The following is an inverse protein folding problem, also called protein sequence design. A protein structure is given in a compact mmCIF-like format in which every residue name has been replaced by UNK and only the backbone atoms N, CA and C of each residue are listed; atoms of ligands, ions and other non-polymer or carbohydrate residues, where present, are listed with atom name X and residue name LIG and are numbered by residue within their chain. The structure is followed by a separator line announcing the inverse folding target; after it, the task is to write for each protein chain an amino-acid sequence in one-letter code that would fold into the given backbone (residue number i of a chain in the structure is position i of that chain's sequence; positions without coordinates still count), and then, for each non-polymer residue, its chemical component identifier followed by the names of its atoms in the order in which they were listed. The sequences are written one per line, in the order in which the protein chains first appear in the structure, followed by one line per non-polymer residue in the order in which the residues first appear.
data_IF_275520753810
#
_entry.id   IF_275520753810
#
_cell.length_a   1.000
_cell.length_b   1.000
_cell.length_c   1.000
_cell.angle_alpha   90.00
_cell.angle_beta   90.00
_cell.angle_gamma   90.00
#
_symmetry.space_group_name_H-M   'P 1'
#
loop_
_entity.id
_entity.type
_entity.pdbx_description
1 polymer ?
#
# COMPACT_ATOMS: atom_id res chain seq x y z
N UNK A 1 4.30 -23.69 -3.85
CA UNK A 1 3.42 -22.42 -4.64
C UNK A 1 2.29 -22.10 -4.42
N UNK A 2 1.97 -21.03 -3.14
CA UNK A 2 0.80 -20.25 -2.90
C UNK A 2 1.27 -18.75 -2.93
N UNK A 3 1.56 -17.69 -3.84
CA UNK A 3 1.77 -16.99 -4.16
C UNK A 3 -0.24 -16.41 -4.36
N UNK A 4 -0.33 -17.31 -5.61
CA UNK A 4 -1.63 -16.73 -6.17
C UNK A 4 -3.05 -16.64 -5.13
N UNK A 5 -2.29 -16.80 -3.71
CA UNK A 5 -3.86 -16.65 -2.62
C UNK A 5 -3.57 -14.95 -2.23
N UNK A 6 -2.62 -14.48 -2.06
CA UNK A 6 -2.36 -13.35 -1.32
C UNK A 6 -2.39 -12.06 -2.53
N UNK A 7 -2.42 -12.90 -4.01
CA UNK A 7 -2.91 -11.34 -5.21
C UNK A 7 -3.93 -11.32 -5.05
N UNK A 8 -4.63 -12.59 -5.27
CA UNK A 8 -6.36 -12.61 -5.61
C UNK A 8 -6.69 -11.73 -4.32
N UNK A 9 -6.23 -11.77 -2.82
CA UNK A 9 -6.44 -11.14 -1.69
C UNK A 9 -6.52 -9.44 -2.02
N UNK A 10 -5.57 -9.18 -2.15
CA UNK A 10 -5.25 -7.83 -2.61
C UNK A 10 -5.88 -6.81 -3.51
N UNK A 11 -6.31 -7.74 -4.60
CA UNK A 11 -7.15 -7.48 -5.67
C UNK A 11 -8.68 -7.01 -5.05
N UNK A 12 -8.85 -8.22 -4.18
CA UNK A 12 -10.34 -7.99 -3.90
C UNK A 12 -10.19 -6.97 -2.24
N UNK A 13 -9.31 -6.79 -1.58
CA UNK A 13 -9.73 -5.39 -0.75
C UNK A 13 -9.22 -4.50 -1.41
N UNK A 14 -8.48 -4.20 -2.33
CA UNK A 14 -8.30 -3.29 -3.29
C UNK A 14 -9.81 -2.49 -3.76
N UNK A 15 -10.85 -3.42 -4.31
CA UNK A 15 -11.66 -3.53 -5.07
C UNK A 15 -12.64 -3.19 -3.86
N UNK A 16 -12.80 -3.40 -2.59
CA UNK A 16 -13.86 -3.39 -1.07
C UNK A 16 -13.20 -2.08 -0.68
N UNK A 17 -11.85 -1.36 -1.08
CA UNK A 17 -11.35 -0.34 -0.59
C UNK A 17 -11.19 0.73 -1.45
N UNK A 18 -12.61 1.45 -1.82
CA UNK A 18 -12.23 2.28 -3.21
C UNK A 18 -11.33 3.10 -2.71
N UNK A 19 -11.17 3.68 -1.91
CA UNK A 19 -10.62 4.94 -1.19
C UNK A 19 -9.48 4.59 -1.15
N UNK A 20 -8.73 3.83 -0.85
CA UNK A 20 -7.39 3.46 -0.79
C UNK A 20 -7.09 3.45 -2.03
N UNK A 21 -7.41 2.36 -3.14
CA UNK A 21 -7.33 2.43 -4.25
C UNK A 21 -7.32 3.72 -5.12
N UNK A 22 -7.97 4.84 -4.87
CA UNK A 22 -8.08 5.78 -5.20
C UNK A 22 -6.94 7.00 -4.96
N UNK A 23 -6.45 7.05 -3.58
CA UNK A 23 -5.59 7.37 -2.85
C UNK A 23 -4.19 6.69 -3.49
N UNK A 24 -4.00 5.62 -3.76
CA UNK A 24 -2.88 5.05 -4.58
C UNK A 24 -2.48 5.54 -5.75
N UNK A 25 -3.56 4.99 -6.35
CA UNK A 25 -4.14 5.89 -7.87
C UNK A 25 -3.44 7.58 -8.08
N UNK A 26 -3.94 8.03 -7.17
CA UNK A 26 -3.57 9.78 -6.96
C UNK A 26 -2.05 10.02 -6.83
N UNK A 27 -1.39 9.08 -5.98
CA UNK A 27 -0.29 9.47 -5.14
C UNK A 27 1.05 8.27 -6.79
N UNK A 28 0.35 7.74 -7.29
CA UNK A 28 0.76 7.06 -8.77
C UNK A 28 1.79 5.62 -7.86
N UNK A 29 1.33 5.04 -6.92
CA UNK A 29 2.21 4.13 -6.01
C UNK A 29 1.27 2.88 -6.84
N UNK A 30 0.23 3.10 -7.20
CA UNK A 30 0.12 1.32 -8.05
C UNK A 30 0.47 0.87 -8.92
N UNK A 31 1.10 0.07 -9.31
CA UNK A 31 1.81 -0.06 -10.59
C UNK A 31 1.49 -2.06 -10.52
N UNK A 32 1.77 -2.62 -11.99
CA UNK A 32 1.33 -3.40 -12.26
C UNK A 32 2.71 -4.83 -12.08
N UNK A 33 2.49 -5.92 -11.90
CA UNK A 33 3.81 -6.73 -11.87
C UNK A 33 4.53 -7.09 -12.80
N UNK A 34 5.70 -7.58 -13.10
CA UNK A 34 6.13 -7.73 -14.50
C UNK A 34 5.50 -8.27 -15.93
N UNK A 35 4.65 -9.28 -15.02
CA UNK A 35 3.57 -9.94 -16.16
C UNK A 35 1.94 -8.97 -16.53
N UNK A 36 2.06 -7.97 -15.99
CA UNK A 36 0.65 -7.08 -15.86
C UNK A 36 -0.53 -7.47 -15.26
N UNK A 37 -0.50 -8.53 -14.35
CA UNK A 37 -1.49 -9.77 -14.07
C UNK A 37 -2.06 -8.84 -12.53
N UNK A 38 -1.15 -9.01 -11.65
CA UNK A 38 -1.32 -7.97 -10.23
C UNK A 38 -0.48 -6.49 -10.17
N UNK A 39 -1.61 -5.97 -9.55
CA UNK A 39 -1.77 -4.40 -8.86
C UNK A 39 -0.37 -5.14 -7.61
N UNK A 40 0.74 -3.96 -7.92
CA UNK A 40 1.84 -4.04 -6.94
C UNK A 40 1.61 -2.60 -6.68
N UNK A 41 1.71 -2.17 -5.05
CA UNK A 41 2.18 -1.28 -4.53
C UNK A 41 3.46 -0.78 -4.13
N UNK A 42 4.11 1.02 -4.59
CA UNK A 42 5.05 0.92 -4.41
C UNK A 42 6.02 0.75 -3.24
N UNK A 43 7.21 0.20 -3.27
CA UNK A 43 7.78 0.74 -2.05
C UNK A 43 7.45 -0.39 -0.97
N UNK A 44 6.10 -1.47 -1.19
CA UNK A 44 5.69 -2.39 -0.29
C UNK A 44 5.66 -4.13 -0.80
N UNK A 45 5.96 -4.37 -0.10
CA UNK A 45 5.84 -6.19 -1.15
C UNK A 45 4.52 -6.44 -1.03
N UNK A 46 4.16 -7.38 -1.25
CA UNK A 46 2.42 -8.10 -1.26
C UNK A 46 1.61 -8.34 -0.40
N UNK A 47 3.04 -9.20 1.06
CA UNK A 47 2.66 -9.28 1.98
C UNK A 47 2.24 -7.76 3.05
N UNK A 48 3.06 -7.13 2.92
CA UNK A 48 2.83 -5.38 3.05
C UNK A 48 1.98 -5.08 2.74
N UNK A 49 1.53 -5.22 1.43
CA UNK A 49 0.30 -4.40 0.91
C UNK A 49 -0.75 -5.26 1.16
N UNK A 50 -1.14 -6.08 1.44
CA UNK A 50 -2.20 -7.30 2.11
C UNK A 50 -2.34 -6.73 3.60
N UNK A 51 -1.14 -6.52 4.48
CA UNK A 51 -1.37 -6.06 5.73
C UNK A 51 -1.71 -4.55 5.99
N UNK A 52 -1.01 -3.37 4.82
CA UNK A 52 -1.86 -2.75 4.71
C UNK A 52 -3.03 -2.17 5.00
N UNK A 53 -3.87 -3.08 3.59
CA UNK A 53 -5.23 -2.49 3.49
C UNK A 53 -6.40 -3.03 4.43
N UNK A 54 -5.56 -4.49 5.56
CA UNK A 54 -6.07 -4.62 6.31
C UNK A 54 -6.05 -3.91 7.74
N UNK A 55 -5.12 -3.58 7.81
CA UNK A 55 -4.81 -2.32 8.95
C UNK A 55 -6.05 -1.15 8.94
N UNK A 56 -5.94 -0.45 7.60
CA UNK A 56 -7.08 0.83 7.45
C UNK A 56 -8.02 0.66 8.01
N UNK A 57 -9.23 -0.08 7.81
CA UNK A 57 -10.88 -0.17 8.59
C UNK A 57 -10.29 -0.35 9.94
N UNK A 58 -9.38 -1.10 10.50
CA UNK A 58 -8.98 -1.09 11.97
C UNK A 58 -8.79 0.21 12.54
N UNK A 59 -7.78 1.14 11.22
CA UNK A 59 -7.17 2.62 12.42
C UNK A 59 -8.68 3.93 11.96
N UNK A 60 -9.68 2.84 11.28
CA UNK A 60 -10.60 4.03 10.31
C UNK A 60 -11.59 4.06 12.15
N UNK A 61 -11.66 2.63 11.89
CA UNK A 61 -13.27 2.03 12.92
C UNK A 61 -12.57 2.67 14.08
N UNK A 62 -13.34 3.67 15.24
CA UNK A 62 -13.03 4.10 16.42
C UNK A 62 -13.39 2.92 17.07
N UNK A 63 -14.70 1.65 16.61
CA UNK A 63 -15.25 0.90 17.70
C UNK A 63 -14.48 -0.10 16.97
N UNK A 64 -13.18 -0.88 16.68
CA UNK A 64 -12.61 -2.18 16.05
C UNK A 64 -13.10 -3.02 17.27
N UNK A 65 -13.20 -3.29 18.72
CA UNK A 65 -13.40 -3.80 19.46
C UNK A 65 -11.92 -4.26 20.16
N UNK A 66 -10.82 -3.09 19.57
CA UNK A 66 -9.65 -3.60 19.88
C UNK A 66 -9.29 -2.97 21.30
N UNK A 67 -8.75 -3.64 22.02
CA UNK A 67 -8.01 -2.83 22.76
C UNK A 67 -7.16 -1.20 22.76
N UNK A 68 -6.97 -0.06 23.87
CA UNK A 68 -6.17 0.91 23.05
C UNK A 68 -4.76 0.60 22.61
N UNK A 69 -4.21 -0.44 23.33
CA UNK A 69 -2.41 -0.62 22.81
C UNK A 69 -2.91 -1.50 21.87
N UNK A 70 -3.29 -2.30 21.12
CA UNK A 70 -3.17 -3.24 19.66
C UNK A 70 -3.30 -2.18 18.80
N UNK A 71 -5.07 -1.18 19.16
CA UNK A 71 -5.05 0.06 18.58
C UNK A 71 -3.71 0.74 17.80
N UNK A 72 -3.20 1.56 19.05
CA UNK A 72 -1.83 2.19 18.96
C UNK A 72 -0.75 1.09 18.08
N UNK A 73 -0.51 0.24 18.24
CA UNK A 73 0.53 -0.87 17.10
C UNK A 73 0.00 -1.01 16.18
N UNK A 74 -1.45 -0.85 15.99
CA UNK A 74 -1.78 -1.14 14.32
C UNK A 74 -1.59 0.42 13.54
N UNK A 75 -2.19 1.06 14.71
CA UNK A 75 -1.86 2.31 14.11
C UNK A 75 -0.20 3.15 13.75
N UNK A 76 0.88 2.57 14.54
CA UNK A 76 1.89 2.79 14.31
C UNK A 76 1.97 1.76 13.13
N UNK A 77 1.98 0.41 12.88
CA UNK A 77 2.22 -0.08 12.17
C UNK A 77 1.63 0.08 10.47
N UNK A 78 0.61 0.20 10.45
CA UNK A 78 -0.11 1.34 8.92
C UNK A 78 0.62 2.91 9.24
N UNK A 79 1.14 2.98 10.13
CA UNK A 79 1.99 4.80 9.89
C UNK A 79 3.19 3.91 9.05
N UNK A 80 4.25 3.32 9.26
CA UNK A 80 5.33 2.79 9.13
C UNK A 80 5.13 2.41 7.64
N UNK A 81 3.82 1.43 6.90
CA UNK A 81 3.96 0.96 5.61
C UNK A 81 3.65 2.20 4.60
N UNK A 82 2.55 3.03 5.52
CA UNK A 82 2.26 4.17 4.97
C UNK A 82 3.48 5.20 4.43
N UNK A 83 4.11 5.28 5.18
CA UNK A 83 5.78 6.16 5.35
C UNK A 83 6.62 5.63 4.04
N UNK A 84 6.72 4.01 3.96
CA UNK A 84 7.08 3.32 3.07
C UNK A 84 6.88 3.49 1.84
N UNK A 85 5.90 3.77 1.06
CA UNK A 85 4.49 3.93 0.03
C UNK A 85 5.26 5.46 -0.04
N UNK A 86 5.14 6.37 0.79
CA UNK A 86 5.42 8.00 0.48
C UNK A 86 6.97 8.04 0.16
N UNK A 87 8.00 7.48 0.55
CA UNK A 87 9.41 7.13 0.16
C UNK A 87 9.58 6.68 -0.97
N UNK A 88 8.83 5.36 -1.04
CA UNK A 88 9.34 5.08 -2.73
C UNK A 88 8.30 5.93 -3.91
N UNK A 89 7.63 6.87 -3.96
CA UNK A 89 6.79 7.87 -4.66
C UNK A 89 7.91 9.00 -4.46
N UNK A 90 8.21 9.07 -3.82
CA UNK A 90 9.52 10.56 -3.47
C UNK A 90 10.91 10.21 -4.20
N UNK A 91 11.24 9.05 -3.90
CA UNK A 91 12.10 8.25 -4.84
C UNK A 91 12.50 8.92 -6.33
N UNK A 92 11.38 7.99 -6.73
CA UNK A 92 10.92 7.71 -7.92
C UNK A 92 10.61 9.36 -8.84
N UNK A 93 10.07 9.91 -8.34
CA UNK A 93 9.64 11.44 -8.34
C UNK A 93 11.09 12.34 -8.85
N UNK A 94 12.20 12.13 -7.80
CA UNK A 94 13.63 12.68 -8.14
C UNK A 94 14.59 11.66 -9.37
N UNK A 95 14.32 10.61 -9.04
CA UNK A 95 14.60 9.96 -10.43
C UNK A 95 14.29 10.28 -11.68
N UNK A 96 12.67 10.71 -11.58
CA UNK A 96 12.09 11.19 -12.84
C UNK A 96 12.96 12.74 -13.16
N UNK A 97 13.26 13.52 -12.06
CA UNK A 97 13.75 14.91 -12.58
C UNK A 97 15.34 14.91 -12.73
N UNK A 98 16.01 13.07 -12.14
CA UNK A 98 17.37 13.17 -12.43
C UNK A 98 17.62 13.53 -14.29
N UNK A 99 16.48 12.15 -14.96
CA UNK A 99 16.56 12.51 -16.30
C UNK A 99 16.49 13.02 -17.69
N UNK A 100 16.06 14.41 -16.58
CA UNK A 100 16.12 15.63 -17.89
C UNK A 100 16.94 16.63 -17.76
N UNK A 101 17.99 16.05 -16.61
CA UNK A 101 19.29 17.43 -16.97
C UNK A 101 20.46 16.43 -17.87
N UNK A 102 20.49 15.23 -17.96
CA UNK A 102 21.47 14.43 -18.82
C UNK A 102 21.57 14.26 -20.52
N UNK A 103 21.55 15.07 -21.38
CA UNK A 103 22.40 14.88 -22.62
C UNK A 103 20.78 15.51 -24.10
#
# INVERSE_FOLDING_TARGET
MPLQGTEQKVAALLEQESSVKHWLEQIRALDKDAQGRHIVVRGLTMEETEEFLRLRPLVQSADAGLTSLDLAAAKQRYAELRAKIDAAVQDEAIEGLSSWGGN
#
